data_IF_583876212821
#
_entry.id   IF_583876212821
#
_cell.length_a   1.000
_cell.length_b   1.000
_cell.length_c   1.000
_cell.angle_alpha   90.00
_cell.angle_beta   90.00
_cell.angle_gamma   90.00
#
_symmetry.space_group_name_H-M   'P 1'
#
loop_
_entity.id
_entity.type
_entity.pdbx_description
1 polymer ?
#
# COMPACT_ATOMS: atom_id res chain seq x y z
N UNK A 1 -24.59 16.30 -12.54
CA UNK A 1 -25.43 17.53 -11.90
C UNK A 1 -24.90 18.53 -11.25
N UNK A 2 -25.05 20.04 -12.04
CA UNK A 2 -24.78 20.75 -10.98
C UNK A 2 -25.90 21.95 -10.93
N UNK A 3 -25.53 22.98 -9.47
CA UNK A 3 -26.58 23.46 -9.00
C UNK A 3 -28.10 24.38 -10.24
N UNK A 4 -27.03 24.90 -11.34
CA UNK A 4 -27.43 25.87 -12.09
C UNK A 4 -28.11 25.57 -13.49
N UNK A 5 -26.82 24.55 -13.78
CA UNK A 5 -27.50 23.60 -15.13
C UNK A 5 -28.15 22.56 -15.15
N UNK A 6 -28.51 21.99 -14.07
CA UNK A 6 -28.91 20.62 -13.87
C UNK A 6 -27.79 19.40 -14.38
N UNK A 7 -27.82 18.52 -15.15
CA UNK A 7 -27.08 17.76 -15.93
C UNK A 7 -26.71 17.77 -17.31
N UNK A 8 -25.08 18.20 -16.62
CA UNK A 8 -24.47 18.46 -18.34
C UNK A 8 -23.54 17.47 -17.95
N UNK A 9 -23.97 16.73 -19.89
CA UNK A 9 -22.52 15.37 -20.07
C UNK A 9 -21.19 16.18 -20.75
N UNK A 10 -20.41 16.13 -20.46
CA UNK A 10 -19.19 16.36 -20.60
C UNK A 10 -18.24 14.84 -21.18
N UNK A 11 -17.50 15.33 -21.92
CA UNK A 11 -16.54 14.49 -22.83
C UNK A 11 -14.87 15.03 -23.27
N UNK A 12 -14.21 13.72 -23.67
CA UNK A 12 -12.59 14.41 -24.20
C UNK A 12 -12.94 15.44 -25.49
N UNK A 13 -13.75 15.33 -25.92
CA UNK A 13 -14.69 16.28 -27.34
C UNK A 13 -15.82 16.56 -26.80
N UNK A 14 -16.67 16.82 -25.85
CA UNK A 14 -17.50 17.89 -25.87
C UNK A 14 -16.97 18.37 -24.57
N UNK A 15 -16.43 19.87 -24.24
CA UNK A 15 -16.18 20.52 -23.32
C UNK A 15 -15.06 19.99 -22.21
N UNK A 16 -13.42 19.60 -23.14
CA UNK A 16 -12.88 18.99 -22.59
C UNK A 16 -12.03 19.53 -21.78
N UNK A 17 -12.23 20.77 -21.58
CA UNK A 17 -11.15 21.59 -20.16
C UNK A 17 -12.46 21.36 -18.78
N UNK A 18 -13.41 21.56 -19.31
CA UNK A 18 -14.49 21.20 -17.70
C UNK A 18 -14.34 19.80 -17.55
N UNK A 19 -14.50 18.79 -18.24
CA UNK A 19 -13.71 17.25 -18.62
C UNK A 19 -13.05 16.83 -17.25
N UNK A 20 -11.75 17.36 -17.99
CA UNK A 20 -10.64 17.01 -17.41
C UNK A 20 -10.22 17.77 -16.02
N UNK A 21 -11.47 19.00 -15.51
CA UNK A 21 -11.40 19.88 -14.54
C UNK A 21 -11.97 18.37 -13.54
N UNK A 22 -13.20 18.00 -14.04
CA UNK A 22 -14.48 17.77 -13.23
C UNK A 22 -13.62 16.11 -12.60
N UNK A 23 -13.16 15.53 -13.32
CA UNK A 23 -12.50 14.05 -12.87
C UNK A 23 -11.89 14.30 -11.54
N UNK A 24 -11.08 15.46 -11.00
CA UNK A 24 -10.42 15.58 -10.15
C UNK A 24 -11.18 16.35 -9.09
N UNK A 25 -11.89 16.94 -9.10
CA UNK A 25 -12.95 18.13 -8.87
C UNK A 25 -13.06 17.95 -7.28
N UNK A 26 -13.60 16.56 -6.74
CA UNK A 26 -14.09 16.41 -5.98
C UNK A 26 -15.73 16.67 -5.37
N UNK A 27 -16.08 16.58 -6.34
CA UNK A 27 -17.27 17.15 -6.06
C UNK A 27 -17.98 18.46 -5.92
N UNK A 28 -16.70 19.42 -5.76
CA UNK A 28 -16.91 21.14 -6.00
C UNK A 28 -17.36 21.35 -7.41
N UNK A 29 -16.89 20.69 -8.30
CA UNK A 29 -17.84 21.40 -9.73
C UNK A 29 -18.85 20.49 -10.03
N UNK A 30 -19.49 20.04 -9.16
CA UNK A 30 -20.90 19.44 -9.29
C UNK A 30 -20.57 17.66 -9.00
N UNK A 31 -21.62 16.96 -9.12
CA UNK A 31 -21.73 15.67 -8.43
C UNK A 31 -21.63 14.75 -10.07
N UNK A 32 -20.85 13.90 -10.03
CA UNK A 32 -21.33 12.69 -11.22
C UNK A 32 -22.10 12.07 -11.34
N UNK A 33 -23.20 11.77 -11.90
CA UNK A 33 -24.17 10.67 -11.88
C UNK A 33 -24.03 9.97 -12.76
N UNK A 34 -23.50 9.77 -13.84
CA UNK A 34 -23.09 8.98 -14.53
C UNK A 34 -22.21 8.84 -15.54
N UNK A 35 -21.17 7.90 -15.28
CA UNK A 35 -19.78 7.55 -15.69
C UNK A 35 -19.19 6.59 -17.00
N UNK A 36 -19.22 7.33 -18.28
CA UNK A 36 -18.47 6.06 -19.00
C UNK A 36 -17.41 5.94 -19.08
N UNK A 37 -16.95 4.95 -18.95
CA UNK A 37 -15.09 4.29 -18.56
C UNK A 37 -14.58 3.34 -19.74
N UNK A 38 -13.75 3.71 -20.59
CA UNK A 38 -13.06 3.24 -21.26
C UNK A 38 -12.77 2.04 -20.93
N UNK A 39 -13.07 0.86 -21.85
CA UNK A 39 -12.33 -0.50 -21.06
C UNK A 39 -11.08 -1.13 -21.82
N UNK A 40 -9.97 -1.48 -21.62
CA UNK A 40 -8.97 -2.00 -22.41
C UNK A 40 -9.53 -3.75 -22.93
N UNK A 41 -8.97 -4.06 -23.71
CA UNK A 41 -9.22 -5.90 -23.84
C UNK A 41 -8.21 -6.86 -22.57
N UNK A 42 -9.40 -7.65 -22.61
CA UNK A 42 -9.50 -8.63 -21.38
C UNK A 42 -8.03 -9.42 -21.46
N UNK A 43 -6.91 -9.34 -20.41
CA UNK A 43 -5.56 -9.84 -20.13
C UNK A 43 -5.79 -10.93 -18.63
N UNK A 44 -4.66 -11.80 -19.07
CA UNK A 44 -4.17 -12.21 -18.05
C UNK A 44 -2.73 -11.63 -17.76
N UNK A 45 -2.61 -11.30 -16.07
CA UNK A 45 -1.73 -11.36 -15.45
C UNK A 45 -0.72 -12.13 -14.74
N UNK A 46 0.56 -12.11 -14.94
CA UNK A 46 1.15 -12.44 -14.04
C UNK A 46 1.66 -12.13 -12.69
N UNK A 47 1.32 -12.33 -11.55
CA UNK A 47 1.85 -11.54 -10.46
C UNK A 47 3.00 -12.34 -9.52
N UNK A 48 4.21 -11.77 -9.75
CA UNK A 48 5.33 -12.54 -9.22
C UNK A 48 5.36 -11.78 -7.55
N UNK A 49 6.11 -12.24 -6.70
CA UNK A 49 6.07 -11.54 -5.34
C UNK A 49 7.66 -12.22 -4.78
N UNK A 50 8.43 -11.18 -4.28
CA UNK A 50 9.94 -11.17 -4.25
C UNK A 50 9.83 -10.75 -2.80
N UNK A 51 11.12 -10.93 -2.07
CA UNK A 51 11.72 -10.03 -0.96
C UNK A 51 13.26 -9.72 -1.25
N UNK A 52 12.92 -8.64 -1.23
CA UNK A 52 14.61 -7.63 -1.52
C UNK A 52 14.85 -6.88 -0.47
N UNK A 53 16.07 -6.04 -0.41
CA UNK A 53 16.41 -5.12 0.51
C UNK A 53 16.13 -3.65 -0.48
N UNK A 54 16.13 -2.57 0.36
CA UNK A 54 16.30 -1.01 0.04
C UNK A 54 16.98 -0.84 -0.90
N UNK A 55 18.70 -1.32 -0.45
CA UNK A 55 19.73 -1.45 -1.06
C UNK A 55 19.83 -1.93 -2.63
N UNK A 56 19.33 -2.93 -2.63
CA UNK A 56 18.89 -3.66 -4.16
C UNK A 56 18.04 -3.32 -5.02
N UNK A 57 17.02 -3.06 -4.20
CA UNK A 57 15.48 -2.14 -4.98
C UNK A 57 16.70 -0.77 -5.51
N UNK A 58 17.62 -0.47 -4.82
CA UNK A 58 18.04 1.20 -5.20
C UNK A 58 18.39 0.85 -6.52
N UNK A 59 19.37 -0.52 -6.75
CA UNK A 59 20.32 -0.99 -7.36
C UNK A 59 19.21 -1.13 -9.23
N UNK A 60 18.37 -1.70 -8.93
CA UNK A 60 17.43 -2.59 -9.81
C UNK A 60 16.37 -1.83 -9.96
N UNK A 61 15.85 -0.88 -9.65
CA UNK A 61 14.44 0.01 -9.30
C UNK A 61 14.09 0.75 -10.85
N UNK A 62 15.02 1.12 -11.49
CA UNK A 62 14.62 1.65 -13.23
C UNK A 62 14.71 0.60 -13.53
N UNK A 63 15.19 -0.96 -13.69
CA UNK A 63 14.65 -1.92 -14.32
C UNK A 63 13.35 -2.79 -14.49
N UNK A 64 12.85 -2.17 -12.62
CA UNK A 64 11.80 -2.88 -11.82
C UNK A 64 10.35 -1.85 -12.89
N UNK A 65 10.96 -0.42 -13.13
CA UNK A 65 10.15 0.50 -13.63
C UNK A 65 10.26 0.19 -15.34
N UNK A 66 10.82 -0.10 -15.81
CA UNK A 66 10.87 -0.25 -17.01
C UNK A 66 10.20 -1.51 -17.58
N UNK A 67 10.80 -2.97 -17.08
CA UNK A 67 10.47 -4.20 -17.49
C UNK A 67 9.11 -4.42 -16.85
N UNK A 68 8.67 -3.95 -15.82
CA UNK A 68 7.22 -4.29 -15.52
C UNK A 68 5.85 -3.34 -15.74
N UNK A 69 4.69 -4.25 -16.29
CA UNK A 69 3.66 -2.82 -16.55
C UNK A 69 2.91 -2.62 -15.03
N UNK A 70 3.53 -3.06 -14.05
CA UNK A 70 3.36 -2.52 -12.37
C UNK A 70 4.05 -3.19 -11.75
N UNK A 71 4.27 -2.47 -10.61
CA UNK A 71 5.58 -2.45 -9.69
C UNK A 71 5.05 -1.98 -8.53
N UNK A 72 4.54 -2.69 -7.50
CA UNK A 72 4.57 -2.26 -5.78
C UNK A 72 5.18 -2.84 -5.19
N UNK A 73 5.79 -1.77 -4.61
CA UNK A 73 6.64 -2.08 -3.18
C UNK A 73 6.12 -1.82 -1.56
N UNK A 74 6.08 -2.99 -0.87
CA UNK A 74 5.58 -2.59 0.59
C UNK A 74 6.88 -3.04 1.47
N UNK A 75 7.25 -1.83 2.16
CA UNK A 75 8.51 -1.38 3.10
C UNK A 75 8.34 -1.80 4.27
N UNK A 76 8.93 -3.16 5.05
CA UNK A 76 7.98 -3.24 5.96
C UNK A 76 9.19 -2.43 7.04
N UNK A 77 9.03 -1.40 7.92
CA UNK A 77 9.36 -0.52 9.26
C UNK A 77 9.80 -1.19 10.15
N UNK A 78 11.00 -1.17 10.70
CA UNK A 78 12.21 -1.68 11.12
C UNK A 78 12.97 -2.72 10.76
N UNK A 79 12.72 -3.02 9.78
CA UNK A 79 13.33 -3.98 9.30
C UNK A 79 14.05 -3.53 7.31
N UNK A 80 15.33 -4.39 6.92
CA UNK A 80 15.61 -4.38 6.02
C UNK A 80 15.07 -4.56 4.60
N UNK A 81 13.65 -5.39 5.07
CA UNK A 81 13.07 -6.62 4.05
C UNK A 81 11.86 -5.38 3.31
N UNK A 82 11.38 -5.47 2.34
CA UNK A 82 10.77 -5.04 0.92
C UNK A 82 10.05 -5.99 0.65
N UNK A 83 9.11 -6.26 0.31
CA UNK A 83 8.29 -7.45 -0.45
C UNK A 83 8.21 -6.07 -1.92
N UNK A 84 8.53 -6.97 -2.67
CA UNK A 84 8.41 -6.82 -4.06
C UNK A 84 7.57 -7.30 -4.92
N UNK A 85 6.39 -6.71 -5.85
CA UNK A 85 5.60 -7.34 -6.01
C UNK A 85 5.32 -6.99 -7.43
N UNK A 86 5.24 -7.86 -8.89
CA UNK A 86 5.78 -7.42 -9.80
C UNK A 86 4.32 -7.78 -10.94
N UNK A 87 3.60 -7.21 -11.79
CA UNK A 87 2.14 -7.90 -12.71
C UNK A 87 3.19 -7.69 -14.14
N UNK A 88 3.33 -8.13 -15.05
CA UNK A 88 3.22 -8.37 -16.56
C UNK A 88 2.27 -9.46 -17.11
N UNK A 89 1.43 -8.65 -18.49
CA UNK A 89 0.80 -9.51 -19.08
C UNK A 89 1.29 -10.68 -19.46
N UNK A 90 0.95 -11.78 -19.30
CA UNK A 90 1.21 -13.59 -19.56
C UNK A 90 2.05 -13.81 -21.09
N UNK A 91 2.06 -12.83 -22.00
CA UNK A 91 2.60 -12.24 -23.54
C UNK A 91 3.44 -12.35 -23.46
N UNK A 92 4.18 -11.65 -21.97
CA UNK A 92 6.10 -11.30 -21.75
C UNK A 92 6.47 -12.85 -21.76
N UNK A 93 5.61 -14.32 -21.10
CA UNK A 93 6.28 -15.48 -20.69
C UNK A 93 6.36 -16.11 -22.04
N UNK A 94 6.78 -17.32 -21.77
CA UNK A 94 7.25 -18.66 -22.48
C UNK A 94 5.73 -19.67 -21.97
N UNK A 95 4.78 -19.21 -21.73
CA UNK A 95 4.10 -20.16 -20.96
C UNK A 95 4.11 -19.32 -19.37
N UNK A 96 3.36 -20.65 -18.60
CA UNK A 96 3.06 -20.27 -16.84
C UNK A 96 4.77 -20.34 -16.28
N UNK A 97 4.86 -19.67 -15.27
CA UNK A 97 6.15 -19.70 -14.89
C UNK A 97 6.26 -20.69 -14.50
N UNK A 98 7.44 -21.53 -14.38
CA UNK A 98 7.72 -22.54 -13.47
C UNK A 98 8.20 -22.80 -12.15
N UNK A 99 7.15 -22.77 -11.60
CA UNK A 99 8.09 -22.12 -9.96
C UNK A 99 7.10 -23.32 -8.84
N UNK A 100 8.27 -23.52 -7.95
CA UNK A 100 8.02 -24.65 -6.64
C UNK A 100 8.50 -23.80 -5.32
N UNK A 101 7.00 -23.51 -4.88
CA UNK A 101 7.38 -23.05 -3.74
C UNK A 101 8.48 -23.44 -2.81
N UNK A 102 9.47 -22.92 -1.87
CA UNK A 102 10.35 -23.58 -1.36
C UNK A 102 9.92 -23.86 0.51
N UNK A 103 8.92 -23.36 0.64
CA UNK A 103 8.47 -23.37 2.02
C UNK A 103 6.60 -24.15 1.49
N UNK A 104 5.71 -24.65 2.41
CA UNK A 104 4.69 -24.83 2.69
C UNK A 104 4.02 -23.27 3.05
N UNK A 105 2.64 -23.21 2.85
CA UNK A 105 1.66 -21.93 3.45
C UNK A 105 1.83 -22.48 4.65
N UNK A 106 1.65 -23.15 5.49
CA UNK A 106 2.16 -23.57 7.30
C UNK A 106 3.07 -22.87 7.95
N UNK A 107 4.70 -23.61 6.95
CA UNK A 107 5.91 -23.05 7.18
C UNK A 107 6.06 -21.67 6.81
N UNK A 108 5.48 -20.90 6.28
CA UNK A 108 5.32 -19.49 6.16
C UNK A 108 4.78 -18.84 7.58
N UNK A 109 3.31 -19.39 7.69
CA UNK A 109 2.86 -18.84 9.07
C UNK A 109 3.48 -19.08 10.60
N UNK A 110 4.23 -20.11 10.59
CA UNK A 110 4.64 -20.72 11.52
C UNK A 110 5.21 -19.06 12.60
N UNK A 111 6.21 -18.59 12.41
CA UNK A 111 6.56 -17.25 13.05
C UNK A 111 5.64 -16.49 13.30
N UNK A 112 4.83 -15.98 12.61
CA UNK A 112 3.46 -15.27 13.10
C UNK A 112 2.54 -15.96 13.99
N UNK A 113 2.50 -17.26 13.70
CA UNK A 113 1.44 -18.27 15.24
C UNK A 113 2.11 -18.50 16.27
N UNK A 114 3.61 -18.31 16.03
CA UNK A 114 4.66 -18.69 17.49
C UNK A 114 4.07 -17.09 18.53
N UNK A 115 4.25 -15.78 18.02
CA UNK A 115 4.43 -14.44 18.17
C UNK A 115 3.18 -14.47 18.76
N UNK A 116 1.72 -14.59 17.94
CA UNK A 116 0.59 -14.74 18.76
C UNK A 116 0.49 -14.96 20.18
N UNK A 117 1.14 -16.97 19.76
CA UNK A 117 0.82 -17.55 20.96
C UNK A 117 1.92 -17.04 22.09
N UNK A 118 2.95 -16.50 21.61
CA UNK A 118 3.93 -16.08 23.14
C UNK A 118 3.02 -14.86 23.49
N UNK A 119 2.25 -13.69 22.51
CA UNK A 119 1.74 -12.62 22.86
C UNK A 119 0.44 -12.69 23.75
N UNK A 120 -0.31 -13.56 23.22
CA UNK A 120 -1.20 -14.17 23.99
C UNK A 120 -1.10 -14.40 25.94
N UNK A 121 0.20 -15.19 26.10
CA UNK A 121 0.52 -15.43 27.63
C UNK A 121 1.03 -14.18 27.92
N UNK A 122 1.77 -13.08 27.41
CA UNK A 122 2.09 -11.90 27.97
C UNK A 122 1.23 -10.91 28.36
N UNK A 123 0.06 -11.04 27.27
CA UNK A 123 -0.42 -10.10 27.38
C UNK A 123 -1.97 -10.76 28.59
N UNK A 124 -2.34 -11.84 28.30
CA UNK A 124 -3.75 -12.76 28.71
C UNK A 124 -3.20 -13.63 29.95
N UNK A 125 -2.44 -13.69 30.71
CA UNK A 125 -1.55 -14.45 31.49
C UNK A 125 -3.08 -15.86 32.43
N UNK A 126 -3.72 -14.56 32.62
CA UNK A 126 -5.23 -15.19 32.80
C UNK A 126 -6.25 -15.78 32.22
N UNK A 127 -6.11 -15.74 30.91
CA UNK A 127 -7.04 -16.43 30.29
C UNK A 127 -6.47 -17.81 29.34
N UNK A 128 -6.97 -19.15 30.23
CA UNK A 128 -6.89 -20.19 29.73
C UNK A 128 -7.38 -20.34 28.07
N UNK A 129 -6.37 -20.92 27.68
CA UNK A 129 -6.73 -21.47 26.02
C UNK A 129 -7.68 -22.22 25.61
N UNK A 130 -9.01 -22.01 26.16
CA UNK A 130 -10.35 -22.83 26.19
C UNK A 130 -11.66 -21.87 26.12
N UNK A 131 -11.43 -20.66 25.10
CA UNK A 131 -12.58 -20.19 24.70
C UNK A 131 -13.16 -21.18 23.71
N UNK A 132 -14.31 -21.93 23.78
CA UNK A 132 -14.38 -22.84 22.78
C UNK A 132 -15.26 -21.74 21.81
N UNK A 133 -15.35 -20.57 21.60
CA UNK A 133 -15.76 -19.71 20.55
C UNK A 133 -14.30 -18.36 19.82
N UNK A 134 -13.51 -18.93 20.12
CA UNK A 134 -12.14 -18.80 19.04
C UNK A 134 -11.60 -19.34 18.24
N UNK A 135 -11.33 -19.26 16.87
CA UNK A 135 -11.35 -19.57 15.55
C UNK A 135 -9.34 -20.32 16.27
N UNK A 136 -9.50 -21.78 15.99
CA UNK A 136 -7.97 -21.89 15.95
C UNK A 136 -7.19 -21.32 15.16
N UNK A 137 -5.59 -21.02 16.02
CA UNK A 137 -5.00 -20.51 15.41
C UNK A 137 -4.23 -20.92 14.32
N UNK A 138 -4.22 -22.29 13.93
CA UNK A 138 -3.82 -22.80 12.50
C UNK A 138 -4.79 -22.77 11.64
N UNK A 139 -6.10 -22.34 12.09
CA UNK A 139 -7.18 -21.77 11.05
C UNK A 139 -7.29 -20.32 10.32
N UNK A 140 -6.32 -19.75 11.46
CA UNK A 140 -6.21 -18.15 10.97
C UNK A 140 -5.28 -18.01 9.57
N UNK A 141 -5.66 -17.05 8.91
CA UNK A 141 -4.65 -16.46 7.65
C UNK A 141 -3.91 -15.06 8.17
N UNK A 142 -2.77 -15.17 7.60
CA UNK A 142 -1.61 -14.32 7.76
C UNK A 142 -2.27 -12.60 8.16
N UNK A 143 -3.19 -12.38 7.49
CA UNK A 143 -3.87 -11.62 7.62
C UNK A 143 -4.54 -10.84 9.03
N UNK A 144 -5.31 -12.18 9.59
CA UNK A 144 -6.29 -12.04 10.57
C UNK A 144 -5.37 -12.22 11.94
N UNK A 145 -4.09 -13.30 11.85
CA UNK A 145 -3.30 -12.88 12.67
C UNK A 145 -2.39 -11.69 12.65
N UNK A 146 -2.44 -11.28 11.89
CA UNK A 146 -1.64 -9.46 12.18
C UNK A 146 -2.39 -8.68 12.73
N UNK A 147 -3.79 -8.73 12.27
CA UNK A 147 -4.60 -7.69 12.86
C UNK A 147 -4.88 -8.14 14.57
N UNK A 148 -4.99 -9.25 14.88
CA UNK A 148 -5.24 -10.12 16.05
C UNK A 148 -4.00 -9.29 16.95
N UNK A 149 -2.24 -9.97 16.07
CA UNK A 149 -1.39 -9.44 17.24
C UNK A 149 -1.28 -8.08 17.47
N UNK A 150 -1.66 -6.76 16.09
CA UNK A 150 -1.89 -5.47 16.21
C UNK A 150 -2.70 -5.26 17.57
N UNK A 151 -3.46 -5.95 17.60
CA UNK A 151 -4.70 -5.72 18.52
C UNK A 151 -4.44 -5.72 20.04
N UNK A 152 -3.37 -6.39 20.17
CA UNK A 152 -2.94 -6.62 21.54
C UNK A 152 -2.18 -5.29 22.33
N UNK A 153 -1.45 -4.51 21.39
CA UNK A 153 -0.86 -3.47 21.91
C UNK A 153 -0.68 -2.48 20.90
N UNK A 154 -1.10 -1.73 19.98
CA UNK A 154 -0.92 -1.19 18.93
C UNK A 154 -0.09 0.20 18.65
N UNK A 155 0.08 0.69 19.55
CA UNK A 155 0.54 1.79 19.95
C UNK A 155 2.46 1.59 20.76
N UNK A 156 2.10 0.38 21.05
CA UNK A 156 3.85 -0.21 21.71
C UNK A 156 4.86 -0.85 20.64
N UNK A 157 5.30 0.47 20.73
CA UNK A 157 6.72 0.76 19.23
C UNK A 157 7.30 -0.86 19.65
N UNK A 158 7.70 -1.67 20.30
CA UNK A 158 8.57 -2.93 20.71
C UNK A 158 7.99 -3.85 20.06
N UNK A 159 6.70 -3.99 21.08
CA UNK A 159 5.58 -4.88 19.97
C UNK A 159 4.99 -4.69 18.44
N UNK A 160 5.07 -4.22 17.92
CA UNK A 160 5.10 -3.52 16.45
C UNK A 160 6.24 -4.06 15.79
N UNK A 161 7.30 -3.85 16.16
CA UNK A 161 8.36 -4.23 16.08
C UNK A 161 8.35 -5.61 15.67
N UNK A 162 8.45 -6.51 16.73
CA UNK A 162 8.55 -8.03 16.79
C UNK A 162 7.58 -8.34 15.46
N UNK A 163 5.88 -7.78 15.56
CA UNK A 163 5.04 -7.78 14.40
C UNK A 163 5.64 -7.87 12.63
N UNK A 164 6.12 -6.79 13.13
CA UNK A 164 6.86 -6.58 11.80
C UNK A 164 7.87 -7.17 11.47
N UNK A 165 8.76 -7.74 12.53
CA UNK A 165 10.11 -8.83 11.97
C UNK A 165 8.65 -10.50 11.49
N UNK A 166 8.17 -10.68 12.11
CA UNK A 166 7.49 -11.66 12.15
C UNK A 166 6.62 -11.76 10.50
N UNK A 167 6.02 -10.68 10.15
CA UNK A 167 5.50 -10.22 8.69
C UNK A 167 6.65 -10.73 7.77
N UNK A 168 7.84 -10.29 7.85
CA UNK A 168 8.74 -9.86 6.90
C UNK A 168 9.31 -11.89 6.83
N UNK A 169 9.51 -12.03 7.97
CA UNK A 169 10.03 -13.69 7.63
C UNK A 169 8.67 -14.42 7.27
N UNK A 170 7.50 -14.04 7.23
CA UNK A 170 6.04 -14.90 6.30
C UNK A 170 6.22 -14.47 4.62
N UNK A 171 7.14 -12.68 4.86
CA UNK A 171 7.18 -13.16 3.34
C UNK A 171 7.97 -13.32 2.39
N UNK A 172 9.41 -13.32 3.32
CA UNK A 172 10.72 -14.22 2.79
C UNK A 172 9.82 -15.75 2.30
N UNK A 173 9.10 -16.57 3.13
CA UNK A 173 8.38 -17.95 2.91
C UNK A 173 7.60 -18.08 1.80
N UNK A 174 7.01 -16.90 1.55
CA UNK A 174 5.46 -16.56 0.74
C UNK A 174 6.05 -16.05 -0.73
N UNK A 175 7.16 -16.11 -1.49
CA UNK A 175 7.67 -15.59 -2.61
C UNK A 175 7.21 -16.61 -3.98
N UNK A 176 6.60 -16.22 -4.45
CA UNK A 176 6.02 -16.84 -6.03
C UNK A 176 5.51 -16.12 -6.87
N UNK A 177 4.39 -16.73 -7.83
CA UNK A 177 3.77 -16.60 -8.77
C UNK A 177 2.56 -16.88 -8.51
N UNK A 178 1.89 -15.60 -9.20
CA UNK A 178 0.08 -16.03 -9.22
C UNK A 178 -0.35 -15.32 -10.71
N UNK A 179 -0.87 -16.57 -11.08
CA UNK A 179 -1.58 -16.38 -12.88
C UNK A 179 -3.29 -16.21 -12.69
N UNK A 180 -3.56 -15.03 -13.20
CA UNK A 180 -5.34 -14.63 -13.09
C UNK A 180 -5.79 -13.62 -14.18
N UNK A 181 -6.61 -13.76 -13.94
CA UNK A 181 -7.36 -11.93 -14.90
C UNK A 181 -6.44 -10.63 -14.67
N UNK A 182 -7.00 -9.75 -14.98
CA UNK A 182 -6.22 -8.41 -14.43
C UNK A 182 -6.78 -7.97 -13.51
N UNK A 183 -8.47 -7.76 -13.86
CA UNK A 183 -9.45 -7.32 -12.36
C UNK A 183 -8.89 -8.38 -11.17
N UNK A 184 -8.27 -9.28 -10.96
CA UNK A 184 -8.07 -10.32 -9.98
C UNK A 184 -6.82 -10.13 -9.25
N UNK A 185 -6.11 -9.75 -10.36
CA UNK A 185 -4.41 -9.87 -9.85
C UNK A 185 -4.31 -8.45 -9.43
N UNK A 186 -4.77 -7.50 -10.00
CA UNK A 186 -4.89 -6.01 -9.21
C UNK A 186 -5.90 -5.67 -8.44
N UNK A 187 -6.88 -6.53 -8.14
CA UNK A 187 -7.68 -6.45 -6.54
C UNK A 187 -6.93 -6.67 -5.66
N UNK A 188 -7.01 -6.29 -4.50
CA UNK A 188 -6.37 -6.56 -3.16
C UNK A 188 -7.06 -6.41 -1.78
N UNK A 189 -7.32 -7.04 -1.11
CA UNK A 189 -7.80 -7.37 0.12
C UNK A 189 -6.81 -6.19 1.28
N UNK A 190 -7.35 -5.39 1.76
CA UNK A 190 -6.88 -4.25 2.59
C UNK A 190 -6.81 -4.68 4.09
N UNK A 191 -7.77 -5.89 4.17
CA UNK A 191 -7.74 -6.96 5.69
C UNK A 191 -8.59 -5.70 6.28
N UNK A 192 -8.79 -5.18 7.81
CA UNK A 192 -9.57 -5.05 8.81
C UNK A 192 -9.84 -3.27 8.58
N UNK A 193 -9.89 -2.68 9.41
CA UNK A 193 -9.85 -1.14 9.03
C UNK A 193 -9.01 -0.60 9.47
N UNK A 194 -8.09 0.64 8.35
CA UNK A 194 -7.00 1.34 8.50
C UNK A 194 -6.86 2.99 8.12
N UNK A 195 -6.30 3.61 8.95
CA UNK A 195 -6.02 4.64 8.40
C UNK A 195 -4.72 4.66 7.13
N UNK A 196 -4.74 5.63 6.67
CA UNK A 196 -3.98 5.61 5.42
C UNK A 196 -3.91 7.33 4.70
N UNK A 197 -2.63 7.41 4.95
CA UNK A 197 -2.27 8.69 4.20
C UNK A 197 -1.44 8.54 3.07
N UNK A 198 -1.82 8.66 1.85
CA UNK A 198 -0.92 8.79 0.56
C UNK A 198 -0.27 10.24 -0.02
N UNK A 199 0.95 9.89 -0.41
CA UNK A 199 1.05 10.93 -1.33
C UNK A 199 1.95 10.91 -2.94
N UNK A 200 1.75 11.62 -2.89
CA UNK A 200 2.02 11.81 -4.79
C UNK A 200 2.91 12.96 -5.24
N UNK A 201 3.88 12.18 -6.16
CA UNK A 201 5.04 13.08 -5.84
C UNK A 201 5.54 12.71 -7.47
N UNK A 202 6.52 13.87 -8.44
CA UNK A 202 7.56 13.42 -9.89
C UNK A 202 8.44 12.76 -9.56
N UNK A 203 8.85 11.58 -9.76
CA UNK A 203 9.75 10.52 -9.89
C UNK A 203 11.00 10.36 -11.47
N UNK A 204 10.54 11.85 -11.88
CA UNK A 204 11.13 11.63 -13.39
C UNK A 204 10.62 10.64 -14.61
N UNK A 205 11.15 10.14 -15.28
CA UNK A 205 10.92 9.46 -16.37
C UNK A 205 10.83 8.00 -16.22
N UNK A 206 10.41 7.19 -16.89
CA UNK A 206 10.65 5.84 -17.24
C UNK A 206 12.29 5.57 -17.27
N UNK A 207 12.69 6.71 -18.80
CA UNK A 207 14.20 6.38 -19.15
C UNK A 207 15.40 6.98 -18.39
N UNK A 208 14.61 7.78 -17.35
CA UNK A 208 15.55 8.32 -16.48
C UNK A 208 14.74 8.45 -15.09
N UNK A 209 14.50 7.63 -14.19
CA UNK A 209 14.08 7.82 -13.03
C UNK A 209 14.88 8.42 -12.30
N UNK A 210 14.18 9.73 -11.22
CA UNK A 210 15.02 10.68 -10.47
C UNK A 210 15.64 10.04 -9.34
N UNK A 211 15.12 9.31 -8.82
CA UNK A 211 15.55 7.89 -7.59
C UNK A 211 15.02 8.70 -6.41
N UNK A 212 14.48 9.94 -6.77
CA UNK A 212 13.70 10.98 -5.15
C UNK A 212 12.92 9.87 -4.61
N UNK A 213 12.15 8.93 -5.45
CA UNK A 213 11.11 7.82 -4.79
C UNK A 213 11.46 6.78 -4.16
N UNK A 214 12.97 6.24 -4.34
CA UNK A 214 13.61 5.47 -3.09
C UNK A 214 14.44 6.71 -1.83
N UNK A 215 15.20 7.64 -2.07
CA UNK A 215 15.13 8.19 -0.96
C UNK A 215 14.42 9.11 -0.28
N UNK A 216 13.14 9.46 -0.84
CA UNK A 216 11.96 9.13 -0.03
C UNK A 216 11.61 8.22 0.87
N UNK A 217 11.55 6.76 0.57
CA UNK A 217 11.50 6.07 1.47
C UNK A 217 12.61 5.63 2.63
N UNK A 218 13.58 5.83 1.94
CA UNK A 218 15.05 5.98 2.99
C UNK A 218 14.58 7.43 3.77
N UNK A 219 14.31 7.77 3.88
CA UNK A 219 13.98 9.36 4.75
C UNK A 219 12.89 9.14 5.68
N UNK A 220 12.17 8.68 4.66
CA UNK A 220 10.95 8.05 5.71
C UNK A 220 11.15 7.31 7.17
N UNK A 221 11.41 6.37 6.42
CA UNK A 221 12.16 5.25 7.35
C UNK A 221 13.03 5.66 8.24
N UNK A 222 13.86 6.57 8.41
CA UNK A 222 14.63 7.18 9.44
C UNK A 222 13.83 7.97 10.04
N UNK A 223 12.86 8.89 10.02
CA UNK A 223 11.80 9.52 10.23
C UNK A 223 11.29 8.75 11.58
N UNK A 224 11.16 7.83 10.98
CA UNK A 224 10.03 6.42 11.76
C UNK A 224 10.31 5.73 13.08
N UNK A 225 12.13 5.62 12.79
CA UNK A 225 13.17 5.24 13.65
C UNK A 225 13.51 6.58 14.32
N UNK A 226 13.61 7.98 14.39
CA UNK A 226 14.14 8.81 14.89
C UNK A 226 12.74 9.48 16.14
N UNK A 227 11.60 9.46 15.50
CA UNK A 227 10.81 9.98 16.21
C UNK A 227 9.74 8.85 17.03
N UNK A 228 10.42 7.61 16.69
CA UNK A 228 9.89 6.03 17.33
C UNK A 228 8.58 5.85 17.34
N UNK A 229 8.05 6.03 16.44
CA UNK A 229 6.41 5.83 15.39
C UNK A 229 6.33 4.62 15.80
N UNK A 230 5.31 3.73 16.11
CA UNK A 230 4.86 2.11 15.81
C UNK A 230 4.54 1.74 14.81
N UNK A 231 4.87 2.33 13.89
CA UNK A 231 4.41 1.90 12.63
C UNK A 231 4.58 0.70 12.06
N UNK A 232 3.11 0.09 11.77
CA UNK A 232 3.06 -1.36 11.25
C UNK A 232 3.31 -1.36 10.03
N UNK A 233 3.72 -2.79 9.22
CA UNK A 233 4.05 -2.87 8.02
C UNK A 233 2.50 -3.16 7.09
N UNK A 234 2.59 -2.72 6.27
CA UNK A 234 3.61 -2.24 4.91
C UNK A 234 3.44 -0.29 4.83
N UNK A 235 4.03 0.22 4.83
CA UNK A 235 4.19 1.19 3.73
C UNK A 235 4.29 0.57 2.32
N UNK A 236 3.50 1.43 1.57
CA UNK A 236 2.98 1.28 0.11
C UNK A 236 3.67 2.17 -0.85
N UNK A 237 4.48 1.41 -1.81
CA UNK A 237 5.02 2.81 -2.92
C UNK A 237 4.62 2.04 -4.28
N UNK A 238 3.69 2.60 -4.83
CA UNK A 238 3.40 2.58 -6.72
C UNK A 238 3.70 3.20 -7.68
N UNK A 239 3.67 3.07 -8.82
CA UNK A 239 4.11 3.80 -9.97
C UNK A 239 2.62 4.14 -10.60
N UNK A 240 2.32 6.07 -10.99
CA UNK A 240 1.29 5.66 -12.52
C UNK A 240 2.47 6.47 -13.39
N UNK A 241 1.78 6.73 -14.67
CA UNK A 241 2.20 7.76 -15.59
C UNK A 241 1.13 9.23 -15.36
N UNK A 242 1.67 9.85 -16.15
CA UNK A 242 1.31 11.27 -15.73
C UNK A 242 -0.72 11.38 -16.08
N UNK A 243 -0.76 12.01 -15.12
CA UNK A 243 -2.41 12.64 -15.43
C UNK A 243 -2.90 13.42 -16.58
N UNK A 244 -3.83 13.75 -17.40
CA UNK A 244 -4.04 14.67 -17.95
C UNK A 244 -5.24 15.45 -17.21
N UNK A 245 -5.60 15.24 -16.09
CA UNK A 245 -5.98 16.16 -15.34
C UNK A 245 -6.02 16.97 -14.58
N UNK A 246 -5.66 19.13 -14.83
CA UNK A 246 -4.85 19.56 -14.03
C UNK A 246 -4.77 19.55 -13.00
N UNK A 247 -6.16 19.05 -11.88
CA UNK A 247 -6.66 18.49 -10.29
C UNK A 247 -5.74 17.48 -9.95
N UNK A 248 -4.90 17.09 -10.58
CA UNK A 248 -4.36 15.41 -10.49
C UNK A 248 -2.90 15.56 -9.82
N UNK A 249 -2.37 15.57 -8.78
CA UNK A 249 -1.57 15.31 -7.85
C UNK A 249 -0.48 14.60 -8.90
N UNK A 250 -0.93 14.04 -9.81
CA UNK A 250 0.36 13.04 -10.72
C UNK A 250 -0.03 14.17 -12.33
N UNK A 251 -0.56 15.34 -12.36
CA UNK A 251 -0.75 16.29 -13.42
C UNK A 251 0.35 16.70 -14.26
N UNK A 252 1.05 16.29 -15.04
CA UNK A 252 1.98 16.85 -15.79
C UNK A 252 2.10 17.08 -17.13
N UNK A 253 2.10 18.34 -17.41
CA UNK A 253 2.24 18.49 -19.43
C UNK A 253 3.43 17.74 -20.29
N UNK A 254 4.24 17.29 -19.42
CA UNK A 254 4.99 16.34 -20.31
C UNK A 254 4.85 15.05 -19.97
N UNK A 255 5.10 14.29 -21.56
CA UNK A 255 4.26 12.97 -21.68
C UNK A 255 4.29 11.56 -20.98
N UNK A 256 6.03 11.68 -20.92
CA UNK A 256 6.71 10.87 -20.12
C UNK A 256 6.56 10.72 -18.48
N UNK A 257 6.56 11.77 -17.98
CA UNK A 257 6.56 11.99 -16.56
C UNK A 257 5.88 10.57 -16.24
N UNK A 258 6.61 10.32 -14.87
CA UNK A 258 6.09 9.59 -13.69
C UNK A 258 5.76 10.02 -12.28
N UNK A 259 5.20 8.92 -11.54
CA UNK A 259 4.79 9.77 -10.74
C UNK A 259 4.82 8.71 -9.31
N UNK A 260 5.43 8.65 -8.11
CA UNK A 260 5.75 8.01 -7.59
C UNK A 260 4.60 8.00 -6.44
N UNK A 261 3.65 7.34 -6.12
CA UNK A 261 2.62 7.59 -4.71
C UNK A 261 2.71 6.55 -3.07
N UNK A 262 3.54 7.17 -2.03
CA UNK A 262 3.48 6.62 -0.87
C UNK A 262 2.69 6.49 -0.05
N UNK A 263 1.97 5.44 0.69
CA UNK A 263 1.00 5.06 1.51
C UNK A 263 1.98 4.92 2.64
N UNK A 264 1.21 5.86 4.12
CA UNK A 264 1.83 5.42 5.31
C UNK A 264 0.29 4.93 5.98
N UNK A 265 0.53 3.63 6.84
CA UNK A 265 -0.74 3.22 7.08
C UNK A 265 -0.64 2.96 8.92
N UNK A 266 -1.88 3.50 9.62
CA UNK A 266 -2.42 2.80 10.72
C UNK A 266 -3.55 1.78 10.81
N UNK A 267 -3.09 0.60 11.47
CA UNK A 267 -4.85 -0.28 11.32
C UNK A 267 -5.54 -0.05 12.35
N UNK A 268 -6.97 -0.09 12.34
CA UNK A 268 -8.08 0.08 13.53
C UNK A 268 -8.03 -1.04 13.81
N UNK A 269 -7.23 -2.26 14.17
CA UNK A 269 -7.48 -3.64 14.77
C UNK A 269 -8.51 -3.57 15.66
N UNK A 270 -9.41 -2.51 16.59
CA UNK A 270 -10.11 -2.87 17.85
C UNK A 270 -11.45 -1.94 17.47
N UNK A 271 -12.54 -2.47 17.80
CA UNK A 271 -13.62 -1.96 18.25
C UNK A 271 -13.94 -1.18 19.15
N UNK A 272 -12.71 -0.89 20.44
CA UNK A 272 -12.58 0.17 21.21
C UNK A 272 -12.53 1.32 20.73
N UNK A 273 -13.45 2.51 21.62
CA UNK A 273 -13.53 3.76 21.29
C UNK A 273 -12.18 4.67 21.25
N UNK A 274 -11.51 4.00 22.42
CA UNK A 274 -10.33 4.70 23.27
C UNK A 274 -9.80 4.74 22.30
N UNK A 275 -8.83 3.37 22.38
CA UNK A 275 -7.90 2.70 21.51
C UNK A 275 -7.96 2.80 20.28
N UNK A 276 -8.89 3.36 19.46
CA UNK A 276 -9.42 3.73 18.58
C UNK A 276 -9.12 5.30 18.14
N UNK A 277 -9.40 6.18 19.13
CA UNK A 277 -9.08 7.77 19.16
C UNK A 277 -7.63 7.88 19.81
N UNK A 278 -6.94 7.21 20.37
CA UNK A 278 -5.81 7.11 20.21
C UNK A 278 -4.69 6.62 19.35
N UNK A 279 -4.72 5.52 18.67
CA UNK A 279 -4.35 5.11 17.31
C UNK A 279 -4.73 6.36 16.29
N UNK A 280 -5.81 7.01 16.17
CA UNK A 280 -6.51 8.05 15.26
C UNK A 280 -5.61 9.48 15.40
N UNK A 281 -4.91 9.49 16.65
CA UNK A 281 -4.04 10.71 17.22
C UNK A 281 -2.85 10.44 16.81
N UNK A 282 -2.30 8.94 17.27
CA UNK A 282 -1.12 8.57 16.36
C UNK A 282 -0.79 8.86 15.38
N UNK A 283 -1.63 8.60 14.46
CA UNK A 283 -1.79 8.41 12.67
C UNK A 283 -1.61 9.84 12.72
N UNK A 284 -2.39 11.04 12.72
CA UNK A 284 -2.42 12.48 12.79
C UNK A 284 -1.13 12.65 13.24
N UNK A 285 -0.48 12.24 14.36
CA UNK A 285 1.05 12.97 14.44
C UNK A 285 2.01 12.59 13.60
N UNK A 286 2.15 10.91 13.30
CA UNK A 286 3.33 10.35 12.07
C UNK A 286 2.64 11.03 10.79
N UNK A 287 1.30 10.86 10.44
CA UNK A 287 1.43 12.02 8.95
C UNK A 287 1.77 13.78 9.04
N UNK A 288 1.31 14.26 10.25
CA UNK A 288 2.28 15.73 10.20
C UNK A 288 4.15 15.41 10.18
N UNK A 289 4.41 14.96 10.79
CA UNK A 289 6.16 14.38 10.93
C UNK A 289 6.31 14.12 9.15
N UNK A 290 5.52 13.55 8.80
CA UNK A 290 5.76 13.33 7.39
C UNK A 290 5.69 14.46 6.28
N UNK A 291 4.44 15.61 6.60
CA UNK A 291 4.49 16.55 6.06
C UNK A 291 5.32 17.64 6.38
N UNK A 292 5.78 17.58 7.15
CA UNK A 292 6.98 19.20 8.40
C UNK A 292 8.22 18.42 7.61
N UNK A 293 8.61 17.08 7.34
CA UNK A 293 10.03 16.41 7.06
C UNK A 293 10.19 16.49 5.38
N UNK A 294 8.88 15.52 4.95
CA UNK A 294 9.21 15.45 3.39
C UNK A 294 8.55 16.16 2.48
N UNK A 295 7.44 16.36 2.27
CA UNK A 295 6.38 17.06 1.50
C UNK A 295 6.73 17.90 0.41
N UNK A 296 7.12 18.83 1.31
CA UNK A 296 7.95 20.24 0.41
C UNK A 296 8.99 19.85 -0.38
N UNK A 297 10.07 18.96 0.57
CA UNK A 297 11.06 18.88 -0.17
C UNK A 297 10.97 18.12 -1.83
N UNK A 298 10.36 17.06 -1.86
CA UNK A 298 9.82 16.39 -2.69
C UNK A 298 8.49 16.78 -3.58
N UNK A 299 7.96 18.04 -3.06
CA UNK A 299 7.01 18.21 -3.93
C UNK A 299 5.46 17.29 -4.11
N UNK A 300 5.30 16.93 -2.91
CA UNK A 300 4.31 15.95 -2.52
C UNK A 300 3.27 16.09 -2.22
N UNK A 301 2.13 15.90 -2.85
CA UNK A 301 0.57 16.29 -2.58
C UNK A 301 -0.26 14.95 -1.92
N UNK A 302 -1.01 15.66 -1.25
CA UNK A 302 -1.59 14.21 -0.60
C UNK A 302 -2.98 13.87 -1.62
N UNK A 303 -2.80 12.29 -1.78
CA UNK A 303 -4.01 11.70 -2.33
C UNK A 303 -5.44 12.48 -1.72
N UNK A 304 -5.99 12.75 -2.64
CA UNK A 304 -7.80 13.10 -2.04
C UNK A 304 -8.84 11.90 -1.27
N UNK A 305 -8.27 10.76 -1.85
CA UNK A 305 -9.26 9.82 -1.36
C UNK A 305 -8.88 9.20 -0.20
N UNK A 306 -7.78 9.11 0.45
CA UNK A 306 -7.53 8.38 1.72
C UNK A 306 -7.68 9.32 3.29
N UNK A 307 -7.76 10.45 3.37
CA UNK A 307 -8.38 11.04 4.32
C UNK A 307 -9.93 11.38 4.31
N UNK A 308 -10.54 10.04 5.53
CA UNK A 308 -12.19 10.78 5.61
C UNK A 308 -11.66 11.78 6.82
N UNK A 309 -12.36 13.19 6.72
CA UNK A 309 -12.67 14.13 7.81
C UNK A 309 -14.24 13.32 8.28
#
# INVERSE_FOLDING_TARGET
>A
VTPAKGTIEVSKEKDPELFYLARCGLGGLGVVAEVTLQCVDRQELVEHTTVSTIQEIKKNHKKFLSENKHVKYLYIPYTDTVVVVTCNPVSKWKGPPKFKPKYTADEALQHVRQLYQESLQKYRPDVKFSNEDEPDINELSFTELRDKLLALDPLNKDHVIKVNQAEAEFWKKSEGYRVGWSDEILGFDCGGQQWVSETCYPAGTLSKPSMKDIEYIEELKQLIEKEHIPAPAPIEQRWTARSKSPMSPASSPAEDDIFSWVGIIMYLPTSDARQRKEITEEFFHYRRLTQEWLWDRYSAYEHWARLRF
#
